data_IF_385072422904
#
_entry.id   IF_385072422904
#
_cell.length_a   1.000
_cell.length_b   1.000
_cell.length_c   1.000
_cell.angle_alpha   90.00
_cell.angle_beta   90.00
_cell.angle_gamma   90.00
#
_symmetry.space_group_name_H-M   'P 1'
#
loop_
_entity.id
_entity.type
_entity.pdbx_description
1 polymer ?
#
# COMPACT_ATOMS: atom_id res chain seq x y z
N UNK A 1 -7.48 -2.01 15.99
CA UNK A 1 -8.72 -2.50 15.34
C UNK A 1 -8.67 -2.14 13.73
N UNK A 2 -9.10 -2.82 12.92
CA UNK A 2 -9.04 -1.73 11.76
C UNK A 2 -8.26 -2.45 10.68
N UNK A 3 -7.61 -3.39 10.55
CA UNK A 3 -6.68 -4.59 9.96
C UNK A 3 -7.30 -5.52 9.33
N UNK A 4 -8.17 -5.46 8.79
CA UNK A 4 -8.89 -6.70 7.99
C UNK A 4 -8.55 -6.94 6.42
N UNK A 5 -7.68 -7.94 6.37
CA UNK A 5 -7.98 -8.11 4.81
C UNK A 5 -8.15 -10.03 4.69
N UNK A 6 -9.15 -10.04 3.66
CA UNK A 6 -8.97 -11.63 3.48
C UNK A 6 -8.72 -12.44 2.19
N UNK A 7 -8.03 -10.97 1.90
CA UNK A 7 -7.25 -11.70 0.37
C UNK A 7 -5.66 -12.29 0.61
N UNK A 8 -5.34 -12.68 -0.58
CA UNK A 8 -3.87 -13.84 -0.15
C UNK A 8 -3.04 -12.71 -0.24
N UNK A 9 -2.18 -12.09 0.75
CA UNK A 9 -1.42 -11.36 0.97
C UNK A 9 -0.03 -11.64 1.06
N UNK A 10 0.77 -11.62 0.45
CA UNK A 10 1.91 -11.69 0.08
C UNK A 10 3.46 -11.39 0.27
N UNK A 11 3.02 -9.51 0.96
CA UNK A 11 3.76 -8.20 1.57
C UNK A 11 3.44 -7.53 2.13
N UNK A 12 3.90 -6.97 2.61
CA UNK A 12 3.20 -5.41 3.22
C UNK A 12 4.89 -4.76 3.60
N UNK A 13 4.38 -2.84 2.99
CA UNK A 13 5.59 -2.12 3.46
C UNK A 13 4.51 -1.08 4.33
N UNK A 14 5.67 -0.46 5.51
CA UNK A 14 5.53 0.92 6.39
C UNK A 14 6.08 2.09 5.29
N UNK A 15 5.03 2.93 4.91
CA UNK A 15 5.88 3.79 4.38
C UNK A 15 4.48 5.11 4.89
N UNK A 16 5.52 6.58 5.05
CA UNK A 16 4.39 7.70 5.15
C UNK A 16 4.24 8.21 3.70
N UNK A 17 2.70 7.60 3.59
CA UNK A 17 2.39 8.38 2.02
C UNK A 17 1.46 9.55 1.92
N UNK A 18 0.84 9.96 2.83
CA UNK A 18 0.54 11.00 3.40
C UNK A 18 1.13 12.31 4.03
N UNK A 19 2.32 12.18 4.11
CA UNK A 19 2.99 12.48 4.82
C UNK A 19 3.07 13.42 6.18
N UNK A 20 2.33 13.02 6.77
CA UNK A 20 1.56 13.31 8.19
C UNK A 20 2.47 12.94 9.14
N UNK A 21 3.67 12.01 9.12
CA UNK A 21 4.80 11.79 10.04
C UNK A 21 4.36 10.31 11.08
N UNK A 22 3.38 9.56 10.67
CA UNK A 22 2.77 8.64 10.66
C UNK A 22 2.76 7.61 9.89
N UNK A 23 3.56 6.63 10.52
CA UNK A 23 3.81 5.52 8.97
C UNK A 23 2.28 4.30 8.90
N UNK A 24 1.87 4.48 7.30
CA UNK A 24 0.83 3.75 6.94
C UNK A 24 1.21 2.51 6.49
N UNK A 25 0.43 1.33 6.25
CA UNK A 25 0.26 0.33 5.71
C UNK A 25 0.02 0.02 4.32
N UNK A 26 0.81 -0.33 3.31
CA UNK A 26 0.43 -0.91 1.75
C UNK A 26 0.59 -2.09 1.95
N UNK A 27 -0.06 -3.02 1.58
CA UNK A 27 -0.64 -4.71 1.83
C UNK A 27 -1.03 -4.98 0.11
N UNK A 28 -0.19 -5.54 -0.52
CA UNK A 28 0.04 -6.26 -2.14
C UNK A 28 -0.63 -7.67 -1.35
N UNK A 29 -1.70 -8.10 -2.72
CA UNK A 29 -2.69 -8.99 -2.15
C UNK A 29 -1.94 -9.67 -4.02
N UNK A 30 -1.40 -10.94 -3.99
CA UNK A 30 -1.16 -12.13 -5.15
C UNK A 30 -2.41 -12.70 -5.72
N UNK A 31 -3.96 -12.26 -4.40
CA UNK A 31 -5.39 -12.74 -5.08
C UNK A 31 -6.26 -11.27 -4.48
N UNK A 32 -6.73 -10.78 -5.37
CA UNK A 32 -7.57 -9.67 -5.03
C UNK A 32 -6.30 -8.35 -5.24
N UNK A 33 -6.88 -6.91 -5.19
CA UNK A 33 -7.07 -5.54 -5.36
C UNK A 33 -5.73 -5.30 -3.91
N UNK A 34 -4.80 -4.41 -4.12
CA UNK A 34 -3.88 -4.44 -3.06
C UNK A 34 -4.75 -3.12 -2.16
N UNK A 35 -4.10 -3.19 -1.12
CA UNK A 35 -4.45 -2.59 0.21
C UNK A 35 -3.91 -1.33 0.45
N UNK A 36 -4.38 -0.21 0.99
CA UNK A 36 -3.81 0.96 1.79
C UNK A 36 -4.58 0.97 2.74
N UNK A 37 -3.85 0.69 4.03
CA UNK A 37 -4.51 1.85 5.21
C UNK A 37 -3.56 3.10 5.58
N UNK A 38 -4.28 3.87 5.46
CA UNK A 38 -3.86 4.88 6.71
C UNK A 38 -3.79 4.59 8.22
N UNK A 39 -2.88 5.67 8.73
CA UNK A 39 -2.62 5.71 10.08
C UNK A 39 -3.46 6.99 10.92
N UNK A 40 -4.22 6.69 11.30
CA UNK A 40 -5.15 7.89 12.35
C UNK A 40 -4.18 8.32 13.37
N UNK A 41 -2.85 8.67 13.04
CA UNK A 41 -2.24 9.30 14.22
C UNK A 41 -1.97 7.87 15.60
N UNK A 42 -1.62 7.21 15.63
CA UNK A 42 -1.34 5.72 15.98
C UNK A 42 -2.77 5.16 16.82
N UNK A 43 -3.90 6.13 16.33
CA UNK A 43 -4.98 5.37 17.04
C UNK A 43 -6.07 4.61 16.28
N UNK A 44 -5.89 4.31 15.09
CA UNK A 44 -6.56 2.90 14.23
C UNK A 44 -6.06 2.95 12.88
N UNK A 45 -6.41 2.44 12.07
CA UNK A 45 -6.08 2.03 10.51
C UNK A 45 -7.06 2.17 9.72
N UNK A 46 -7.44 2.81 8.99
CA UNK A 46 -8.50 3.38 8.21
C UNK A 46 -8.00 2.75 6.43
N UNK A 47 -9.05 2.19 5.72
CA UNK A 47 -8.04 1.75 4.40
C UNK A 47 -8.68 2.42 3.57
N UNK A 48 -8.49 3.40 2.92
CA UNK A 48 -7.96 4.35 1.70
C UNK A 48 -7.40 3.77 0.27
N UNK A 49 -7.63 2.32 0.42
CA UNK A 49 -7.07 1.75 -0.77
C UNK A 49 -7.52 2.50 -2.38
N UNK A 50 -8.78 2.55 -2.18
CA UNK A 50 -9.77 3.18 -3.41
C UNK A 50 -9.75 4.64 -3.59
N UNK A 51 -9.29 5.73 -2.97
CA UNK A 51 -8.83 7.44 -2.67
C UNK A 51 -7.60 7.78 -3.40
N UNK A 52 -6.73 6.73 -2.74
CA UNK A 52 -4.95 6.96 -3.48
C UNK A 52 -4.70 6.16 -4.81
N UNK A 53 -5.26 4.98 -4.65
CA UNK A 53 -5.11 3.85 -5.78
C UNK A 53 -6.67 3.41 -6.03
N UNK A 54 -6.86 4.22 -7.12
CA UNK A 54 -8.31 4.15 -7.70
C UNK A 54 -7.85 2.86 -8.64
N UNK A 55 -6.12 2.00 -9.36
CA UNK A 55 -6.57 1.19 -9.66
C UNK A 55 -5.22 0.60 -9.13
N UNK A 56 -5.26 -0.87 -8.56
CA UNK A 56 -4.04 -1.67 -8.52
C UNK A 56 -4.13 -2.56 -9.14
N UNK A 57 -2.93 -3.53 -9.00
CA UNK A 57 -2.75 -4.48 -10.01
C UNK A 57 -3.47 -5.93 -9.19
N UNK A 58 -3.39 -7.00 -10.18
CA UNK A 58 -3.92 -8.24 -9.82
C UNK A 58 -3.50 -9.20 -9.76
N UNK A 59 -2.66 -9.16 -8.35
CA UNK A 59 -1.61 -10.21 -8.35
C UNK A 59 -0.03 -9.88 -8.11
N UNK A 60 -0.42 -8.87 -7.55
CA UNK A 60 1.15 -8.21 -7.33
C UNK A 60 2.19 -9.35 -6.44
N UNK A 61 3.02 -9.14 -6.42
CA UNK A 61 4.48 -10.45 -6.12
C UNK A 61 5.28 -9.19 -5.28
N UNK A 62 5.13 -8.10 -5.44
CA UNK A 62 6.68 -7.40 -4.66
C UNK A 62 5.96 -5.41 -4.75
N UNK A 63 6.75 -5.55 -3.05
CA UNK A 63 6.95 -4.14 -2.73
C UNK A 63 8.09 -3.43 -2.74
N UNK A 64 8.22 -2.17 -3.25
CA UNK A 64 9.68 -1.71 -2.96
C UNK A 64 9.48 -0.34 -2.74
N UNK A 65 9.35 0.42 -1.73
CA UNK A 65 9.51 1.67 -1.00
C UNK A 65 10.52 2.52 -1.05
N UNK A 66 11.11 3.52 -2.18
CA UNK A 66 12.29 4.49 -2.13
C UNK A 66 11.49 6.10 -2.97
N UNK A 67 12.11 7.51 -2.57
CA UNK A 67 11.93 8.13 -2.94
C UNK A 67 12.71 7.97 -4.79
N UNK A 68 12.07 7.52 -5.52
CA UNK A 68 12.21 7.65 -7.33
C UNK A 68 12.73 8.47 -7.78
N UNK A 69 12.01 9.91 -7.71
CA UNK A 69 12.47 11.03 -8.77
C UNK A 69 13.29 12.19 -7.80
N UNK A 70 13.35 11.86 -6.48
CA UNK A 70 14.03 12.46 -5.59
C UNK A 70 13.30 14.37 -5.46
N UNK A 71 12.42 13.79 -5.14
CA UNK A 71 11.35 15.00 -4.90
C UNK A 71 11.28 14.91 -3.04
N UNK A 72 11.82 13.77 -2.49
CA UNK A 72 11.96 14.27 -0.95
C UNK A 72 10.30 13.59 -0.70
N UNK A 73 9.50 12.82 -1.32
CA UNK A 73 8.30 11.82 -1.23
C UNK A 73 8.65 10.40 -1.61
N UNK A 74 7.75 8.98 -0.64
CA UNK A 74 8.24 8.06 -0.99
C UNK A 74 7.29 7.37 -1.74
N UNK A 75 8.06 6.75 -2.85
CA UNK A 75 6.94 5.97 -3.81
C UNK A 75 6.67 4.36 -3.77
N UNK A 76 5.96 3.94 -4.36
CA UNK A 76 5.90 3.14 -4.72
C UNK A 76 6.06 1.79 -5.78
N UNK A 77 6.76 0.97 -6.30
CA UNK A 77 7.22 0.25 -6.87
C UNK A 77 6.54 -0.96 -7.12
N UNK A 78 5.71 -1.29 -7.60
CA UNK A 78 4.67 -2.38 -7.62
C UNK A 78 4.92 -3.58 -8.63
N UNK A 79 5.45 -4.72 -8.15
CA UNK A 79 5.59 -5.78 -9.27
C UNK A 79 4.06 -6.92 -9.46
N UNK A 80 4.02 -6.93 -10.62
CA UNK A 80 2.36 -7.34 -10.47
C UNK A 80 2.92 -8.90 -11.66
N UNK A 81 2.66 -10.16 -11.18
CA UNK A 81 2.58 -10.98 -12.07
C UNK A 81 1.68 -11.55 -13.66
N UNK A 82 0.59 -10.46 -13.80
CA UNK A 82 -0.22 -10.86 -14.92
C UNK A 82 -0.06 -9.39 -15.72
N UNK A 83 0.52 -9.18 -16.97
CA UNK A 83 0.15 -8.23 -17.48
C UNK A 83 -1.41 -8.10 -17.98
N UNK A 84 -1.91 -6.59 -17.62
CA UNK A 84 -3.48 -6.36 -17.37
C UNK A 84 -3.37 -5.69 -19.02
#
# INVERSE_FOLDING_TARGET
MGLEDASWTGDASAVDLNADGWQDLYILNMQGSDQYYENDQGRRFVRKSREYFPRTPWGSMGIQVFDWDSDGLLDLYVTDMHSI
#
